data_IF_492450418793
#
_entry.id   IF_492450418793
#
_cell.length_a   1.000
_cell.length_b   1.000
_cell.length_c   1.000
_cell.angle_alpha   90.00
_cell.angle_beta   90.00
_cell.angle_gamma   90.00
#
_symmetry.space_group_name_H-M   'P 1'
#
loop_
_entity.id
_entity.type
_entity.pdbx_description
1 polymer ?
#
# COMPACT_ATOMS: atom_id res chain seq x y z
N UNK A 1 -3.85 -20.33 22.80
CA UNK A 1 -4.40 -19.38 21.21
C UNK A 1 -3.56 -19.39 20.12
N UNK A 2 -4.04 -19.87 19.18
CA UNK A 2 -2.82 -20.27 17.79
C UNK A 2 -3.02 -18.62 17.14
N UNK A 3 -1.66 -18.61 17.42
CA UNK A 3 -0.84 -17.10 17.07
C UNK A 3 -1.57 -17.06 15.24
N UNK A 4 -2.23 -16.14 14.78
CA UNK A 4 -2.71 -16.03 13.74
C UNK A 4 -1.63 -15.76 12.36
N UNK A 5 -1.61 -16.59 10.84
CA UNK A 5 -0.27 -16.24 10.58
C UNK A 5 -0.32 -14.91 9.47
N UNK A 6 0.92 -14.54 9.21
CA UNK A 6 1.62 -13.60 8.20
C UNK A 6 1.47 -14.17 7.30
N UNK A 7 1.40 -14.14 5.79
CA UNK A 7 1.67 -14.99 4.78
C UNK A 7 2.66 -13.34 3.86
N UNK A 8 3.39 -13.10 3.97
CA UNK A 8 4.48 -11.81 3.25
C UNK A 8 5.21 -12.87 1.84
N UNK A 9 5.12 -11.52 0.69
CA UNK A 9 6.41 -11.76 -0.28
C UNK A 9 7.08 -10.48 -0.17
N UNK A 10 8.62 -11.73 -0.51
CA UNK A 10 9.66 -11.37 -0.16
C UNK A 10 10.70 -11.05 -1.46
N UNK A 11 10.98 -9.68 -1.68
CA UNK A 11 11.96 -10.11 -2.57
C UNK A 11 13.50 -10.77 -2.41
N UNK A 12 13.60 -11.59 -3.49
CA UNK A 12 14.59 -12.91 -2.82
C UNK A 12 15.74 -12.37 -4.15
N UNK A 13 15.36 -11.75 -4.94
CA UNK A 13 16.39 -11.69 -6.26
C UNK A 13 15.93 -10.00 -7.20
N UNK A 14 17.04 -9.73 -7.39
CA UNK A 14 16.67 -8.03 -8.52
C UNK A 14 16.45 -8.83 -9.77
N UNK A 15 14.97 -8.34 -9.84
CA UNK A 15 14.43 -8.72 -11.80
C UNK A 15 15.36 -7.83 -12.66
N UNK A 16 16.01 -9.02 -13.81
CA UNK A 16 16.73 -8.56 -14.86
C UNK A 16 15.20 -8.35 -16.16
N UNK A 17 14.55 -7.18 -16.43
CA UNK A 17 13.79 -7.01 -17.26
C UNK A 17 12.60 -7.19 -16.34
N UNK A 18 11.26 -7.88 -17.07
CA UNK A 18 9.90 -7.72 -16.09
C UNK A 18 10.52 -8.92 -14.96
N UNK A 19 9.61 -8.72 -13.60
CA UNK A 19 9.76 -9.67 -12.71
C UNK A 19 9.34 -10.57 -13.17
N UNK A 20 9.46 -11.84 -12.53
CA UNK A 20 9.02 -13.30 -12.42
C UNK A 20 9.15 -13.68 -11.03
N UNK A 21 7.81 -15.16 -11.44
CA UNK A 21 8.00 -15.37 -9.89
C UNK A 21 9.45 -15.53 -8.72
N UNK A 22 10.35 -15.88 -9.52
CA UNK A 22 11.55 -16.60 -9.09
C UNK A 22 12.27 -15.24 -8.28
N UNK A 23 11.94 -14.57 -8.66
CA UNK A 23 12.63 -13.36 -7.78
C UNK A 23 11.57 -12.75 -6.28
N UNK A 24 10.81 -13.68 -6.05
CA UNK A 24 9.83 -13.76 -4.54
C UNK A 24 9.92 -14.65 -4.52
N UNK A 25 9.95 -14.77 -2.65
CA UNK A 25 9.17 -16.07 -2.11
C UNK A 25 8.37 -15.39 -1.19
N UNK A 26 7.32 -16.57 -0.80
CA UNK A 26 6.05 -16.00 -0.24
C UNK A 26 6.43 -16.88 1.35
N UNK A 27 6.39 -16.29 2.28
CA UNK A 27 6.98 -16.74 3.69
C UNK A 27 5.96 -16.65 4.51
N UNK A 28 6.17 -17.74 5.31
CA UNK A 28 4.45 -17.87 6.65
C UNK A 28 5.00 -18.12 7.93
N UNK A 29 4.83 -15.98 8.89
CA UNK A 29 5.20 -16.46 10.14
C UNK A 29 4.16 -15.92 10.88
N UNK A 30 4.37 -16.12 12.00
CA UNK A 30 3.20 -15.60 13.42
C UNK A 30 3.16 -13.97 13.17
N UNK A 31 2.02 -13.81 13.39
CA UNK A 31 1.75 -12.32 12.81
C UNK A 31 2.26 -11.72 14.46
N UNK A 32 3.00 -10.45 14.30
CA UNK A 32 3.03 -10.10 15.62
C UNK A 32 1.92 -8.98 16.00
N UNK A 33 2.05 -9.10 17.35
CA UNK A 33 1.69 -8.34 18.02
C UNK A 33 1.64 -6.83 17.66
N UNK A 34 0.52 -5.72 18.27
CA UNK A 34 1.04 -4.75 17.85
C UNK A 34 1.73 -4.13 19.46
N UNK A 35 2.92 -3.34 19.62
CA UNK A 35 3.60 -2.95 20.73
C UNK A 35 2.71 -1.17 20.69
N UNK A 36 3.10 -0.43 22.25
CA UNK A 36 2.39 0.56 22.36
C UNK A 36 2.97 1.86 21.12
N UNK A 37 0.97 2.07 21.16
CA UNK A 37 1.19 2.96 19.92
C UNK A 37 1.03 2.83 18.66
N UNK A 38 0.86 0.74 18.72
CA UNK A 38 1.10 0.57 16.96
C UNK A 38 -0.08 -0.19 16.72
N UNK A 39 -0.60 -0.85 16.10
CA UNK A 39 -2.09 -1.49 14.92
C UNK A 39 -1.77 -2.37 14.03
N UNK A 40 -2.19 -3.52 14.72
CA UNK A 40 -2.23 -4.97 14.06
C UNK A 40 -3.69 -5.10 12.71
N UNK A 41 -2.81 -4.92 11.75
CA UNK A 41 -3.83 -4.88 10.57
C UNK A 41 -3.76 -5.99 9.74
N UNK A 42 -5.25 -6.57 9.08
CA UNK A 42 -5.00 -7.57 8.47
C UNK A 42 -5.45 -6.57 6.46
N UNK A 43 -4.50 -7.08 5.92
CA UNK A 43 -4.76 -6.88 4.69
C UNK A 43 -5.88 -7.11 3.76
N UNK A 44 -6.89 -6.76 3.23
CA UNK A 44 -8.23 -6.70 2.90
C UNK A 44 -7.27 -6.48 0.95
N UNK A 45 -7.10 -5.43 0.54
CA UNK A 45 -6.59 -4.83 -0.65
C UNK A 45 -5.45 -4.14 -0.83
N UNK A 46 -4.32 -4.61 -1.55
CA UNK A 46 -3.19 -4.13 -1.99
C UNK A 46 -3.15 -3.22 -3.38
N UNK A 47 -2.55 -2.47 -3.02
CA UNK A 47 -2.02 -1.78 -4.37
C UNK A 47 -0.81 -1.93 -5.38
N UNK A 48 -1.21 -2.18 -6.38
CA UNK A 48 -0.06 -2.49 -7.20
C UNK A 48 0.49 -1.58 -8.35
N UNK A 49 1.79 -0.50 -8.04
CA UNK A 49 1.44 0.31 -8.55
C UNK A 49 2.96 0.16 -9.71
N UNK A 50 2.96 1.03 -10.60
CA UNK A 50 4.25 0.77 -11.61
C UNK A 50 5.93 1.33 -10.64
N UNK A 51 5.64 1.56 -9.64
CA UNK A 51 6.72 2.73 -8.95
C UNK A 51 7.38 1.25 -7.91
N UNK A 52 6.55 0.33 -8.05
CA UNK A 52 7.42 -0.88 -7.13
C UNK A 52 8.04 -1.78 -8.08
N UNK A 53 8.32 -1.70 -9.20
CA UNK A 53 9.45 -1.76 -9.86
C UNK A 53 10.53 -1.56 -10.44
N UNK A 54 10.93 0.11 -9.96
CA UNK A 54 11.69 0.70 -9.35
C UNK A 54 12.58 0.47 -8.24
N UNK A 55 11.67 0.06 -7.06
CA UNK A 55 11.98 0.01 -5.96
C UNK A 55 12.75 -1.51 -5.58
N UNK A 56 12.60 -2.55 -6.97
CA UNK A 56 12.99 -3.75 -6.90
C UNK A 56 14.91 -3.44 -7.59
N UNK A 57 15.02 -3.01 -7.75
CA UNK A 57 16.14 -2.47 -8.37
C UNK A 57 17.28 -1.88 -7.74
N UNK A 58 18.57 -1.87 -7.44
CA UNK A 58 19.56 -0.76 -6.91
C UNK A 58 20.22 0.30 -7.31
N UNK A 59 20.39 1.15 -6.58
CA UNK A 59 20.97 2.50 -7.60
C UNK A 59 19.85 3.57 -6.98
N UNK A 60 20.81 5.02 -7.37
CA UNK A 60 20.17 6.16 -6.72
C UNK A 60 18.30 6.28 -7.53
N UNK A 61 17.72 6.37 -6.49
CA UNK A 61 16.07 6.99 -6.60
C UNK A 61 15.23 7.80 -5.82
N UNK A 62 14.27 8.39 -6.17
CA UNK A 62 13.66 9.42 -4.85
C UNK A 62 13.10 8.46 -3.94
N UNK A 63 13.63 7.44 -3.62
CA UNK A 63 13.39 6.41 -2.07
C UNK A 63 14.00 5.48 -2.53
N UNK A 64 14.61 4.79 -0.87
CA UNK A 64 15.40 3.70 -1.12
C UNK A 64 14.77 2.07 -1.64
N UNK A 65 15.40 1.73 -2.14
CA UNK A 65 15.12 0.22 -2.59
C UNK A 65 14.38 -0.81 -1.33
N UNK A 66 13.72 -1.30 -2.17
CA UNK A 66 13.82 -2.95 -1.33
C UNK A 66 14.98 -4.20 -0.75
N UNK A 67 15.36 -4.04 0.64
CA UNK A 67 16.50 -4.62 0.27
C UNK A 67 16.07 -6.58 0.28
N UNK A 68 16.96 -7.18 -0.59
CA UNK A 68 16.64 -8.61 -0.53
C UNK A 68 16.26 -9.33 0.87
N UNK A 69 15.57 -10.04 0.41
CA UNK A 69 14.80 -11.11 1.95
C UNK A 69 13.81 -10.16 2.83
N UNK A 70 13.74 -8.72 2.05
CA UNK A 70 12.78 -7.89 3.12
C UNK A 70 11.09 -7.92 2.15
N UNK A 71 10.41 -7.66 2.40
CA UNK A 71 8.85 -7.51 2.28
C UNK A 71 8.64 -6.42 1.43
N UNK A 72 8.05 -7.19 0.00
CA UNK A 72 7.78 -5.69 -0.97
C UNK A 72 7.02 -4.85 -0.46
N UNK A 73 7.27 -3.43 -0.91
CA UNK A 73 6.69 -2.38 -0.30
C UNK A 73 4.99 -2.22 -1.07
N UNK A 74 4.46 -1.15 -0.52
CA UNK A 74 3.01 -1.04 -1.26
C UNK A 74 1.95 -0.72 0.21
N UNK A 75 1.38 -0.01 -0.91
CA UNK A 75 -0.17 0.53 0.26
C UNK A 75 -1.41 -0.37 0.25
N UNK A 76 -1.96 -0.36 1.38
CA UNK A 76 -2.95 -1.45 1.46
C UNK A 76 -4.43 -0.65 2.21
N UNK A 77 -5.25 -0.95 2.11
CA UNK A 77 -6.18 -0.70 2.99
C UNK A 77 -6.74 -2.59 3.49
N UNK A 78 -7.16 -2.05 5.04
CA UNK A 78 -7.09 -3.20 5.87
C UNK A 78 -8.14 -2.90 6.79
N UNK A 79 -8.63 -3.92 7.56
CA UNK A 79 -9.28 -4.20 8.78
C UNK A 79 -8.43 -4.53 10.37
N UNK A 80 -8.71 -3.40 11.03
CA UNK A 80 -7.73 -3.59 12.27
C UNK A 80 -8.28 -4.58 12.76
N UNK A 81 -7.52 -5.72 13.48
CA UNK A 81 -7.37 -7.19 14.43
C UNK A 81 -6.94 -6.68 15.46
N UNK A 82 -5.85 -6.01 15.97
CA UNK A 82 -5.56 -5.16 17.23
C UNK A 82 -5.20 -4.04 17.31
N UNK A 83 -5.22 -3.54 18.26
CA UNK A 83 -4.66 -1.86 18.47
C UNK A 83 -4.08 -1.94 20.10
N UNK A 84 -2.81 -1.28 20.24
CA UNK A 84 -2.41 -0.83 21.66
C UNK A 84 -2.51 0.75 21.11
N UNK A 85 -3.04 1.55 20.61
CA UNK A 85 -3.63 2.79 20.23
C UNK A 85 -4.79 2.68 20.82
N UNK A 86 -5.08 3.73 21.39
CA UNK A 86 -7.01 4.43 21.82
C UNK A 86 -7.45 5.07 20.67
N UNK A 87 -6.77 5.48 19.55
CA UNK A 87 -7.59 5.78 18.09
C UNK A 87 -8.14 5.06 17.47
N UNK A 88 -7.64 3.81 17.45
CA UNK A 88 -8.45 2.44 16.58
C UNK A 88 -8.56 1.29 17.48
N UNK A 89 -9.62 0.92 17.44
CA UNK A 89 -10.61 -0.16 17.95
C UNK A 89 -10.23 -1.71 16.70
N UNK A 90 -10.55 -2.61 16.91
CA UNK A 90 -10.72 -3.88 16.09
C UNK A 90 -12.04 -3.71 15.41
N UNK A 91 -11.91 -4.07 13.86
CA UNK A 91 -12.68 -3.75 13.55
C UNK A 91 -13.16 -2.27 12.06
N UNK A 92 -12.32 -1.45 12.84
CA UNK A 92 -11.90 -0.01 12.03
C UNK A 92 -11.43 -0.69 10.54
N UNK A 93 -11.72 0.27 9.35
CA UNK A 93 -10.59 0.07 8.43
C UNK A 93 -9.99 1.28 8.24
N UNK A 94 -9.18 1.18 7.35
CA UNK A 94 -7.72 2.00 7.45
C UNK A 94 -6.94 1.88 6.26
N UNK A 95 -6.30 2.40 6.03
CA UNK A 95 -5.25 2.38 4.69
C UNK A 95 -3.76 2.85 5.68
N UNK A 96 -3.25 2.51 4.89
CA UNK A 96 -1.49 2.21 5.66
C UNK A 96 -0.35 1.25 4.62
N UNK A 97 1.00 1.34 4.55
CA UNK A 97 2.06 1.15 3.95
C UNK A 97 2.36 -0.27 4.62
N UNK A 98 1.13 -1.52 4.38
CA UNK A 98 1.56 -2.68 4.91
C UNK A 98 2.53 -3.77 4.20
N UNK A 99 2.68 -3.20 2.98
CA UNK A 99 3.57 -3.80 2.11
C UNK A 99 2.54 -5.12 1.29
N UNK A 100 3.34 -6.37 0.71
CA UNK A 100 2.77 -7.25 -0.12
C UNK A 100 2.84 -8.40 1.00
N UNK A 101 1.99 -8.40 2.27
CA UNK A 101 1.84 -9.34 3.06
C UNK A 101 0.26 -9.21 3.85
N UNK A 102 0.04 -10.55 4.28
CA UNK A 102 -1.66 -10.69 4.71
C UNK A 102 -2.26 -9.66 5.91
N UNK A 103 -1.34 -9.80 6.82
CA UNK A 103 -1.17 -8.63 8.05
C UNK A 103 -0.29 -8.12 8.34
N UNK A 104 0.01 -6.48 8.76
CA UNK A 104 1.18 -5.90 9.27
C UNK A 104 0.95 -4.91 10.26
N UNK A 105 1.98 -4.61 11.08
CA UNK A 105 1.79 -3.95 12.38
C UNK A 105 2.54 -2.42 11.53
N UNK A 106 1.91 -1.54 12.11
CA UNK A 106 2.14 -0.27 11.60
C UNK A 106 1.82 0.95 12.97
N UNK A 107 2.59 2.09 13.52
CA UNK A 107 2.48 3.16 14.28
C UNK A 107 0.74 3.79 13.51
N UNK A 108 0.18 4.05 15.05
CA UNK A 108 -1.43 4.60 14.66
C UNK A 108 -1.28 5.62 13.86
N UNK A 109 -0.46 7.08 14.27
CA UNK A 109 -0.10 7.83 13.20
C UNK A 109 0.45 7.82 11.83
N UNK A 110 0.43 6.70 11.41
CA UNK A 110 0.66 6.37 10.43
C UNK A 110 -0.18 5.78 9.60
N UNK A 111 -1.53 5.98 10.09
CA UNK A 111 -2.77 4.93 9.36
C UNK A 111 -3.83 5.94 9.39
N UNK A 112 -4.46 6.37 8.07
CA UNK A 112 -5.52 6.84 7.62
C UNK A 112 -6.85 5.97 8.03
N UNK A 113 -7.54 6.57 8.61
CA UNK A 113 -9.04 6.02 9.46
C UNK A 113 -9.68 5.98 7.98
N UNK A 114 -10.57 5.18 7.32
CA UNK A 114 -12.03 4.79 6.29
C UNK A 114 -12.49 4.60 7.18
N UNK A 115 -14.35 5.46 6.33
CA UNK A 115 -15.60 4.97 6.71
C UNK A 115 -16.31 4.37 5.13
N UNK A 116 -16.79 3.17 5.21
CA UNK A 116 -16.96 2.37 4.18
C UNK A 116 -18.92 3.34 3.87
N UNK A 117 -19.42 3.80 4.99
CA UNK A 117 -20.06 4.45 4.42
C UNK A 117 -20.19 5.96 3.49
N UNK A 118 -18.98 6.42 3.79
CA UNK A 118 -18.39 7.20 2.56
C UNK A 118 -18.42 6.83 0.94
N UNK A 119 -17.32 5.80 0.91
CA UNK A 119 -17.12 5.24 -0.29
C UNK A 119 -16.58 4.07 -0.18
N UNK A 120 -16.53 2.83 -1.25
CA UNK A 120 -16.07 1.56 -1.51
C UNK A 120 -14.50 1.71 -0.74
N UNK A 121 -14.44 1.19 -0.07
CA UNK A 121 -13.08 1.34 1.32
C UNK A 121 -11.76 0.92 -0.20
N UNK A 122 -11.82 -0.08 -0.93
CA UNK A 122 -10.64 -0.18 -2.48
C UNK A 122 -10.33 1.25 -2.92
N UNK A 123 -11.72 1.98 -3.45
CA UNK A 123 -11.15 3.24 -3.44
C UNK A 123 -10.20 4.11 -3.04
N UNK A 124 -9.61 4.25 -2.16
CA UNK A 124 -9.12 5.11 -1.43
C UNK A 124 -7.34 4.25 -1.78
N UNK A 125 -7.13 3.36 -2.56
CA UNK A 125 -5.79 2.89 -3.28
C UNK A 125 -5.82 3.35 -4.65
N UNK A 126 -7.19 4.24 -5.69
CA UNK A 126 -7.15 4.71 -6.06
C UNK A 126 -7.88 6.23 -6.36
N UNK A 127 -9.38 6.10 -6.58
CA UNK A 127 -9.91 7.55 -7.48
C UNK A 127 -9.88 8.04 -6.13
N UNK A 128 -10.08 7.72 -4.44
CA UNK A 128 -9.69 8.63 -3.31
C UNK A 128 -8.37 8.18 -2.83
N UNK A 129 -7.00 7.91 -4.33
CA UNK A 129 -5.62 7.44 -2.73
C UNK A 129 -4.68 8.75 -3.74
N UNK A 130 -3.66 7.49 -3.85
CA UNK A 130 -2.58 8.26 -4.45
C UNK A 130 -2.98 8.46 -5.91
N UNK A 131 -3.62 7.46 -6.78
CA UNK A 131 -3.51 7.63 -8.37
C UNK A 131 -4.54 9.12 -8.58
N UNK A 132 -5.39 9.10 -7.84
CA UNK A 132 -6.64 10.37 -8.05
C UNK A 132 -5.99 11.81 -7.47
N UNK A 133 -5.12 12.26 -6.68
CA UNK A 133 -4.44 12.93 -6.03
C UNK A 133 -3.55 13.43 -7.10
N UNK A 134 -2.74 12.48 -7.78
CA UNK A 134 -1.88 12.82 -8.97
C UNK A 134 -2.93 13.44 -10.32
N UNK A 135 -4.08 12.82 -10.81
CA UNK A 135 -4.91 12.95 -11.55
C UNK A 135 -5.40 14.64 -11.06
N UNK A 136 -5.19 14.81 -9.97
CA UNK A 136 -6.33 15.92 -9.49
C UNK A 136 -5.21 17.13 -9.82
N UNK A 137 -4.36 16.98 -8.93
CA UNK A 137 -3.18 17.59 -9.13
C UNK A 137 -2.34 18.40 -10.44
N UNK A 138 -2.28 16.90 -10.82
CA UNK A 138 -2.02 17.17 -12.73
C UNK A 138 -3.36 17.95 -13.41
N UNK A 139 -4.37 17.96 -13.40
CA UNK A 139 -5.29 18.93 -13.65
C UNK A 139 -5.70 20.38 -13.36
N UNK A 140 -5.68 20.61 -12.03
CA UNK A 140 -5.83 21.35 -11.71
C UNK A 140 -4.84 22.61 -11.27
N UNK A 141 -3.49 22.30 -10.82
CA UNK A 141 -2.24 22.69 -10.57
C UNK A 141 -1.36 23.25 -12.33
N UNK A 142 -1.36 22.15 -13.02
CA UNK A 142 -0.58 21.76 -14.35
C UNK A 142 -1.14 22.00 -15.28
N UNK A 143 -2.18 21.44 -15.39
CA UNK A 143 -2.82 21.42 -17.31
C UNK A 143 -4.09 23.26 -16.86
N UNK A 144 -4.96 23.01 -15.55
CA UNK A 144 -5.60 24.12 -15.61
C UNK A 144 -6.47 24.31 -16.95
N UNK A 145 -7.43 23.45 -17.18
CA UNK A 145 -8.17 23.48 -18.20
C UNK A 145 -9.22 24.09 -18.38
N UNK A 146 -9.72 25.10 -19.23
CA UNK A 146 -11.08 25.58 -19.44
C UNK A 146 -12.05 25.15 -20.39
N UNK A 147 -13.31 26.00 -19.39
CA UNK A 147 -14.64 25.54 -20.24
C UNK A 147 -14.75 25.31 -21.36
N UNK A 148 -14.38 24.48 -22.32
CA UNK A 148 -14.67 24.58 -23.61
C UNK A 148 -13.26 23.63 -24.32
N UNK A 149 -12.32 23.67 -23.67
CA UNK A 149 -10.84 23.21 -24.46
C UNK A 149 -11.18 21.30 -23.97
N UNK A 150 -10.41 20.81 -24.84
CA UNK A 150 -10.12 19.19 -24.72
C UNK A 150 -9.31 19.11 -24.07
N UNK A 151 -9.16 18.08 -22.98
CA UNK A 151 -8.44 17.35 -22.26
C UNK A 151 -7.98 16.26 -23.19
N UNK A 152 -6.77 15.81 -23.83
CA UNK A 152 -5.90 14.47 -23.51
C UNK A 152 -5.32 13.62 -23.17
N UNK A 153 -5.64 12.37 -22.68
CA UNK A 153 -4.89 11.44 -22.03
C UNK A 153 -4.27 10.31 -22.77
N UNK A 154 -2.92 10.41 -22.97
CA UNK A 154 -1.83 9.28 -23.57
C UNK A 154 -2.03 8.10 -23.48
N UNK A 155 -2.18 7.57 -22.12
CA UNK A 155 -1.96 6.43 -21.18
C UNK A 155 -3.15 6.29 -20.49
N UNK A 156 -4.03 6.08 -20.67
CA UNK A 156 -5.53 6.38 -19.38
C UNK A 156 -5.25 4.78 -18.50
N UNK A 157 -5.10 4.02 -18.81
CA UNK A 157 -4.71 2.92 -18.49
C UNK A 157 -3.79 2.74 -17.39
N UNK A 158 -2.55 3.33 -17.56
CA UNK A 158 -1.44 3.61 -16.59
C UNK A 158 -0.48 3.53 -17.48
#
# INVERSE_FOLDING_TARGET
MTSALNQRVLLVRRPQGAPVPDDFRIDTVPAADPGPGEVLVRTLWLSLDPYMRGRMNEGPSYAPPVDLGEVMQGECVGQVEASADPSFAPGDFVRGHGGWQSRFVQPAQQLTRLDPATAPLSTALGVLGMPGLTAYAGLQTIARPKAGETVVVGAASG
#
